data_IF_911113937293
#
_entry.id   IF_911113937293
#
_cell.length_a   1.000
_cell.length_b   1.000
_cell.length_c   1.000
_cell.angle_alpha   90.00
_cell.angle_beta   90.00
_cell.angle_gamma   90.00
#
_symmetry.space_group_name_H-M   'P 1'
#
loop_
_entity.id
_entity.type
_entity.pdbx_description
1 polymer ?
#
# COMPACT_ATOMS: atom_id res chain seq x y z
N UNK A 1 5.45 8.41 -16.45
CA UNK A 1 4.57 9.16 -17.63
C UNK A 1 3.44 9.25 -17.46
N UNK A 2 2.71 10.81 -18.06
CA UNK A 2 1.38 10.87 -17.86
C UNK A 2 0.57 11.00 -18.65
N UNK A 3 -0.02 9.80 -19.22
CA UNK A 3 -0.56 9.38 -20.39
C UNK A 3 -2.28 9.85 -20.61
N UNK A 4 -2.69 9.95 -19.40
CA UNK A 4 -3.68 10.61 -19.48
C UNK A 4 -4.56 12.06 -18.88
N UNK A 5 -5.37 12.46 -19.34
CA UNK A 5 -5.41 14.33 -18.63
C UNK A 5 -5.86 14.28 -17.26
N UNK A 6 -6.58 13.20 -16.69
CA UNK A 6 -6.75 12.88 -15.42
C UNK A 6 -6.53 11.10 -15.20
N UNK A 7 -6.66 10.95 -13.75
CA UNK A 7 -6.13 9.83 -12.81
C UNK A 7 -5.27 8.72 -13.56
N UNK A 8 -4.26 9.53 -13.78
CA UNK A 8 -3.13 8.52 -14.14
C UNK A 8 -2.27 7.83 -12.63
N UNK A 9 -2.66 8.80 -11.61
CA UNK A 9 -2.32 8.24 -10.56
C UNK A 9 -2.99 6.88 -9.91
N UNK A 10 -4.27 7.06 -10.38
CA UNK A 10 -5.10 5.95 -9.65
C UNK A 10 -5.23 4.82 -10.47
N UNK A 11 -4.55 4.76 -12.32
CA UNK A 11 -4.39 4.06 -13.10
C UNK A 11 -3.21 3.24 -12.85
N UNK A 12 -2.37 4.15 -12.13
CA UNK A 12 -0.63 3.28 -12.18
C UNK A 12 -0.88 2.45 -10.60
N UNK A 13 -1.84 2.61 -9.95
CA UNK A 13 -2.04 2.08 -8.82
C UNK A 13 -2.54 0.50 -8.98
N UNK A 14 -3.71 0.75 -9.62
CA UNK A 14 -4.56 -0.41 -9.97
C UNK A 14 -3.80 -1.53 -10.87
N UNK A 15 -2.60 -0.97 -11.65
CA UNK A 15 -1.73 -1.40 -12.78
C UNK A 15 -0.80 -1.99 -11.57
N UNK A 16 -0.45 -1.47 -10.50
CA UNK A 16 0.43 -2.30 -9.74
C UNK A 16 -0.27 -3.18 -8.89
N UNK A 17 -1.79 -3.02 -8.53
CA UNK A 17 -2.26 -4.25 -7.77
C UNK A 17 -2.95 -4.89 -8.55
N UNK A 18 -2.58 -5.23 -9.88
CA UNK A 18 -3.33 -6.42 -10.75
C UNK A 18 -2.22 -7.06 -11.33
N UNK A 19 -1.17 -6.70 -10.87
CA UNK A 19 0.08 -6.93 -11.28
C UNK A 19 0.72 -7.59 -10.15
N UNK A 20 0.39 -7.39 -8.35
CA UNK A 20 0.53 -7.99 -7.72
C UNK A 20 -0.68 -9.66 -7.11
N UNK A 21 -1.73 -9.24 -7.66
CA UNK A 21 -2.76 -10.75 -7.65
C UNK A 21 -2.45 -11.42 -8.67
N UNK A 22 -1.99 -11.19 -9.57
CA UNK A 22 -1.57 -12.07 -10.89
C UNK A 22 -0.21 -13.01 -10.21
N UNK A 23 0.60 -12.54 -9.29
CA UNK A 23 1.51 -12.96 -8.85
C UNK A 23 1.06 -13.76 -7.53
N UNK A 24 -0.06 -13.41 -7.16
CA UNK A 24 -0.73 -13.73 -5.72
C UNK A 24 -0.22 -13.10 -4.75
N UNK A 25 0.21 -12.14 -5.02
CA UNK A 25 0.90 -11.31 -3.88
C UNK A 25 -0.16 -10.51 -3.42
N UNK A 26 -0.52 -9.83 -2.02
CA UNK A 26 -1.85 -9.40 -1.52
C UNK A 26 -1.38 -7.67 -2.10
N UNK A 27 -2.29 -6.87 -2.43
CA UNK A 27 -1.98 -5.71 -3.13
C UNK A 27 -1.76 -4.90 -1.80
N UNK A 28 -1.40 -3.84 -2.24
CA UNK A 28 -0.68 -2.80 -0.69
C UNK A 28 -1.63 -2.21 -0.30
N UNK A 29 -2.68 -2.48 0.27
CA UNK A 29 -3.60 -1.20 0.66
C UNK A 29 -3.32 -0.21 2.28
N UNK A 30 -2.86 1.20 1.65
CA UNK A 30 -2.35 2.16 2.94
C UNK A 30 -4.05 2.14 3.78
N UNK A 31 -3.25 1.40 4.93
CA UNK A 31 -4.76 1.55 6.11
C UNK A 31 -4.83 3.09 6.18
N UNK A 32 -4.04 4.02 6.92
CA UNK A 32 -3.80 5.03 7.12
C UNK A 32 -4.10 6.18 6.11
N UNK A 33 -5.13 7.46 6.69
CA UNK A 33 -5.13 8.52 5.74
C UNK A 33 -4.20 9.72 5.97
N UNK A 34 -3.47 9.93 6.90
CA UNK A 34 -2.59 10.53 7.18
C UNK A 34 -1.99 11.58 6.38
N UNK A 35 -2.05 12.74 7.07
CA UNK A 35 -1.35 14.03 6.14
C UNK A 35 0.64 13.40 5.85
N UNK A 36 0.99 13.01 6.94
CA UNK A 36 2.01 12.23 6.68
C UNK A 36 2.75 11.25 5.70
N UNK A 37 1.30 10.53 5.87
CA UNK A 37 2.02 9.34 4.62
C UNK A 37 1.59 9.82 3.28
N UNK A 38 0.69 10.83 3.17
CA UNK A 38 0.23 11.81 2.09
C UNK A 38 1.77 12.38 1.01
N UNK A 39 2.11 13.14 2.20
CA UNK A 39 3.86 14.29 1.89
C UNK A 39 4.53 12.96 1.49
N UNK A 40 4.58 11.81 2.00
CA UNK A 40 5.91 11.06 1.77
C UNK A 40 5.20 10.44 0.36
N UNK A 41 4.46 9.59 0.14
CA UNK A 41 3.57 9.31 -1.24
C UNK A 41 4.27 10.02 -2.16
N UNK A 42 3.61 11.33 -1.79
CA UNK A 42 3.92 12.54 -2.81
C UNK A 42 5.62 13.07 -3.05
N UNK A 43 5.93 12.90 -2.23
CA UNK A 43 7.72 13.38 -2.39
C UNK A 43 8.32 12.35 -3.11
N UNK A 44 7.94 10.97 -2.84
CA UNK A 44 8.41 9.92 -3.72
C UNK A 44 8.32 10.08 -5.12
N UNK A 45 7.13 10.62 -5.53
CA UNK A 45 7.03 10.50 -6.92
C UNK A 45 7.42 11.63 -7.20
N UNK A 46 7.39 12.62 -6.82
CA UNK A 46 8.09 13.68 -7.43
C UNK A 46 9.32 13.59 -7.49
N UNK A 47 10.05 13.01 -6.52
CA UNK A 47 11.72 12.33 -7.00
C UNK A 47 11.64 11.66 -7.94
N UNK A 48 10.70 10.50 -8.12
CA UNK A 48 11.04 9.74 -9.65
C UNK A 48 10.76 10.16 -10.84
N UNK A 49 9.81 10.80 -10.84
CA UNK A 49 9.62 12.14 -11.62
C UNK A 49 10.79 13.05 -12.06
N UNK A 50 11.24 13.76 -11.11
CA UNK A 50 12.64 14.33 -12.00
C UNK A 50 14.10 13.75 -11.97
N UNK A 51 13.97 12.57 -11.35
CA UNK A 51 15.17 11.79 -11.47
C UNK A 51 14.95 10.40 -11.99
N UNK A 52 14.19 10.21 -12.28
CA UNK A 52 14.27 8.35 -12.70
C UNK A 52 14.34 7.57 -11.61
N UNK A 53 14.97 8.05 -10.82
CA UNK A 53 15.17 7.04 -9.13
C UNK A 53 13.74 6.67 -8.55
N UNK A 54 13.56 5.61 -8.26
CA UNK A 54 11.99 4.82 -7.38
C UNK A 54 12.76 4.72 -6.45
N UNK A 55 13.67 4.59 -5.96
CA UNK A 55 14.29 3.96 -4.06
C UNK A 55 13.29 4.72 -3.22
N UNK A 56 12.91 6.08 -3.69
CA UNK A 56 12.16 6.41 -2.40
C UNK A 56 10.86 6.21 -2.33
N UNK A 57 10.64 5.50 -3.41
CA UNK A 57 8.70 5.01 -3.97
C UNK A 57 8.64 3.29 -3.22
N UNK A 58 10.10 2.98 -3.67
CA UNK A 58 10.54 1.51 -3.52
C UNK A 58 10.23 1.37 -1.51
N UNK A 59 11.15 2.43 -0.84
CA UNK A 59 11.43 2.27 0.53
C UNK A 59 10.00 2.46 1.24
N UNK A 60 9.09 3.70 0.72
CA UNK A 60 7.80 4.09 0.69
C UNK A 60 6.96 2.53 0.96
N UNK A 61 6.46 2.15 0.01
CA UNK A 61 6.18 1.16 -0.37
C UNK A 61 6.14 -0.23 0.54
N UNK A 62 7.68 -0.38 0.82
CA UNK A 62 8.15 -1.80 2.00
C UNK A 62 7.37 -1.30 3.25
N UNK A 63 8.00 -0.30 3.61
CA UNK A 63 7.53 0.21 5.03
C UNK A 63 5.96 0.31 4.92
N UNK A 64 5.00 0.37 3.98
CA UNK A 64 4.10 0.22 4.03
C UNK A 64 2.77 -1.07 4.38
N UNK A 65 3.39 -2.31 3.65
CA UNK A 65 3.62 -3.15 3.15
C UNK A 65 4.03 -3.89 4.45
N UNK A 66 4.78 -3.63 4.95
CA UNK A 66 4.85 -4.54 6.71
C UNK A 66 3.99 -4.20 7.10
N UNK A 67 3.55 -2.55 7.79
CA UNK A 67 2.36 -1.88 8.00
C UNK A 67 1.02 -2.83 8.28
N UNK A 68 0.44 -2.76 6.65
CA UNK A 68 -0.29 -4.17 5.98
C UNK A 68 -0.29 -5.19 6.87
N UNK A 69 0.86 -6.14 6.91
CA UNK A 69 1.28 -7.42 6.74
C UNK A 69 0.54 -7.16 8.81
N UNK A 70 1.40 -6.42 9.24
CA UNK A 70 1.21 -6.25 10.97
C UNK A 70 -0.76 -5.89 11.18
N UNK A 71 -0.99 -5.42 10.30
CA UNK A 71 -2.28 -5.05 10.62
C UNK A 71 -3.14 -6.03 10.22
N UNK A 72 -3.22 -6.53 9.36
CA UNK A 72 -3.72 -8.40 9.17
C UNK A 72 -3.60 -9.75 10.30
N UNK A 73 -2.22 -9.39 10.64
CA UNK A 73 -1.85 -10.64 11.77
C UNK A 73 -2.74 -9.82 12.63
N UNK A 74 -2.90 -8.86 13.46
CA UNK A 74 -3.41 -8.35 14.70
C UNK A 74 -5.46 -8.79 14.57
N UNK A 75 -5.58 -8.33 13.05
CA UNK A 75 -7.10 -8.80 12.90
C UNK A 75 -7.49 -10.50 13.02
N UNK A 76 -6.60 -11.14 12.54
CA UNK A 76 -6.64 -12.50 12.40
C UNK A 76 -6.45 -13.16 14.28
N UNK A 77 -5.71 -12.73 14.61
CA UNK A 77 -5.50 -13.21 16.20
C UNK A 77 -6.56 -12.38 17.16
N UNK A 78 -7.34 -11.47 16.85
CA UNK A 78 -8.36 -10.94 17.48
C UNK A 78 -9.93 -11.62 16.64
N UNK A 79 -9.89 -12.25 15.35
CA UNK A 79 -10.78 -12.69 15.04
C UNK A 79 -11.02 -14.21 15.84
N UNK A 80 -10.05 -14.72 16.01
CA UNK A 80 -9.42 -16.13 16.52
C UNK A 80 -9.85 -16.24 17.98
N UNK A 81 -9.39 -15.27 18.86
CA UNK A 81 -9.84 -14.80 20.37
C UNK A 81 -10.97 -14.57 20.31
N UNK A 82 -12.19 -13.79 20.24
CA UNK A 82 -13.10 -13.57 19.62
C UNK A 82 -14.25 -14.95 19.79
N UNK A 83 -13.65 -16.21 18.65
CA UNK A 83 -14.06 -17.37 18.65
C UNK A 83 -14.20 -18.07 19.87
N UNK A 84 -13.04 -18.14 20.22
CA UNK A 84 -13.08 -18.44 21.63
C UNK A 84 -13.88 -18.50 22.81
N UNK A 85 -13.86 -16.95 23.18
CA UNK A 85 -14.79 -16.72 23.98
C UNK A 85 -16.40 -17.16 24.12
N UNK A 86 -16.87 -17.01 22.58
CA UNK A 86 -18.09 -17.60 21.91
C UNK A 86 -18.54 -18.57 22.25
N UNK A 87 -17.70 -20.05 22.75
CA UNK A 87 -17.52 -20.74 22.92
C UNK A 87 -17.41 -21.88 24.12
N UNK A 88 -17.73 -20.94 24.81
CA UNK A 88 -17.42 -21.11 26.71
C UNK A 88 -18.49 -20.74 27.07
#
# INVERSE_FOLDING_TARGET
MQYFEDANKRTARTMQFISLKNDKIMPLILINDDKILYDAYRSAMVAYYGSGNYTLYKDFFMKNYEILSDFFKLLNDNIKYSKHIKRR
#
